data_IF_949455069293
#
_entry.id   IF_949455069293
#
_cell.length_a   1.000
_cell.length_b   1.000
_cell.length_c   1.000
_cell.angle_alpha   90.00
_cell.angle_beta   90.00
_cell.angle_gamma   90.00
#
_symmetry.space_group_name_H-M   'P 1'
#
loop_
_entity.id
_entity.type
_entity.pdbx_description
1 polymer ?
#
# COMPACT_ATOMS: atom_id res chain seq x y z
N UNK A 1 13.65 -6.96 -7.18
CA UNK A 1 14.32 -6.71 -5.73
C UNK A 1 12.78 -7.38 -4.78
N UNK A 2 13.29 -8.67 -4.19
CA UNK A 2 12.13 -8.70 -2.74
C UNK A 2 12.25 -7.83 -1.93
N UNK A 3 10.85 -6.89 -2.20
CA UNK A 3 10.96 -6.01 -0.53
C UNK A 3 11.40 -6.91 0.68
N UNK A 4 12.24 -5.89 0.99
CA UNK A 4 12.51 -6.13 2.26
C UNK A 4 11.22 -6.64 3.23
N UNK A 5 11.05 -7.95 3.86
CA UNK A 5 9.91 -7.83 4.65
C UNK A 5 10.04 -7.24 6.07
N UNK A 6 9.35 -5.79 5.81
CA UNK A 6 9.29 -4.71 7.13
C UNK A 6 8.03 -5.70 7.81
N UNK A 7 8.03 -5.71 8.89
CA UNK A 7 7.25 -6.12 9.88
C UNK A 7 5.91 -5.14 10.14
N UNK A 8 5.03 -5.06 10.03
CA UNK A 8 3.89 -4.35 10.50
C UNK A 8 2.83 -3.91 9.58
N UNK A 9 1.91 -3.48 9.60
CA UNK A 9 0.31 -3.25 8.82
C UNK A 9 0.93 -3.14 7.40
N UNK A 10 0.55 -4.28 6.47
CA UNK A 10 0.75 -4.17 5.29
C UNK A 10 -0.75 -4.20 4.08
N UNK A 11 -1.13 -3.47 3.47
CA UNK A 11 -2.53 -3.56 2.54
C UNK A 11 -1.57 -3.48 0.87
N UNK A 12 -2.09 -4.78 0.27
CA UNK A 12 -1.39 -4.62 -0.80
C UNK A 12 -2.25 -4.21 -2.19
N UNK A 13 -2.22 -3.77 -3.13
CA UNK A 13 -3.12 -4.24 -4.20
C UNK A 13 -2.60 -3.98 -5.29
N UNK A 14 -2.27 -5.20 -5.96
CA UNK A 14 -2.20 -5.31 -7.51
C UNK A 14 -1.47 -6.61 -7.55
N UNK A 15 -0.31 -6.95 -8.48
CA UNK A 15 1.00 -7.81 -9.01
C UNK A 15 1.89 -7.32 -8.74
N UNK A 16 2.61 -8.42 -8.90
CA UNK A 16 4.20 -8.09 -8.73
C UNK A 16 4.88 -7.14 -9.05
N UNK A 17 4.18 -6.73 -10.49
CA UNK A 17 4.85 -5.82 -11.73
C UNK A 17 4.02 -4.53 -11.68
N UNK A 18 2.72 -4.29 -10.95
CA UNK A 18 1.71 -3.33 -11.06
C UNK A 18 0.85 -3.27 -9.83
N UNK A 19 1.89 -2.44 -8.78
CA UNK A 19 0.70 -2.59 -7.22
C UNK A 19 0.49 -1.17 -6.54
N UNK A 20 0.34 -1.11 -5.89
CA UNK A 20 0.21 0.17 -4.66
C UNK A 20 -0.39 -0.70 -3.44
N UNK A 21 0.96 -0.15 -2.40
CA UNK A 21 0.83 -0.58 -1.08
C UNK A 21 0.90 0.49 -0.28
N UNK A 22 -0.18 0.13 0.97
CA UNK A 22 -0.24 1.19 1.72
C UNK A 22 0.50 0.55 3.08
N UNK A 23 1.33 0.82 3.85
CA UNK A 23 2.06 -0.08 4.84
C UNK A 23 2.50 0.85 6.13
N UNK A 24 2.90 0.67 7.13
CA UNK A 24 3.77 1.21 7.95
C UNK A 24 4.98 0.04 8.73
N UNK A 25 6.01 0.39 8.13
CA UNK A 25 7.11 -0.55 7.75
C UNK A 25 7.48 -0.44 9.57
N UNK A 26 7.58 -1.68 10.16
CA UNK A 26 8.19 -1.57 11.37
C UNK A 26 9.47 -2.85 11.18
N UNK A 27 10.35 -2.04 10.89
CA UNK A 27 11.61 -2.12 10.34
C UNK A 27 12.70 -2.50 11.47
N UNK A 28 13.25 -3.50 11.95
CA UNK A 28 13.70 -4.17 13.12
C UNK A 28 15.70 -3.35 12.84
N UNK A 29 16.12 -2.42 13.08
CA UNK A 29 17.84 -2.01 13.40
C UNK A 29 18.63 -3.14 13.41
N UNK A 30 18.14 -4.24 14.06
CA UNK A 30 18.98 -5.54 14.48
C UNK A 30 18.93 -6.06 12.85
N UNK A 31 17.77 -6.35 12.32
CA UNK A 31 17.84 -7.27 11.42
C UNK A 31 18.99 -6.35 9.97
N UNK A 32 19.51 -8.31 9.49
CA UNK A 32 20.85 -8.08 8.55
C UNK A 32 20.52 -7.51 7.35
N UNK A 33 19.27 -7.49 7.24
CA UNK A 33 18.59 -6.92 5.72
C UNK A 33 18.80 -5.41 5.80
N UNK A 34 17.96 -4.61 6.94
CA UNK A 34 17.86 -3.06 7.54
C UNK A 34 19.53 -2.57 7.68
N UNK A 35 20.72 -3.31 8.11
CA UNK A 35 22.12 -3.29 8.54
C UNK A 35 22.56 -3.10 6.97
N UNK A 36 22.17 -4.13 5.98
CA UNK A 36 22.92 -3.93 4.36
C UNK A 36 22.42 -2.73 4.04
N UNK A 37 21.28 -2.75 4.06
CA UNK A 37 20.23 -1.29 3.27
C UNK A 37 21.01 -0.26 3.70
N UNK A 38 21.32 -0.22 5.27
CA UNK A 38 21.65 1.17 5.39
C UNK A 38 23.32 1.76 5.42
N UNK A 39 24.51 0.63 5.07
CA UNK A 39 25.18 0.49 4.40
C UNK A 39 25.53 1.15 3.17
N UNK A 40 24.57 0.36 2.11
CA UNK A 40 24.60 0.89 0.96
C UNK A 40 24.06 2.76 0.77
N UNK A 41 23.16 2.82 1.73
CA UNK A 41 22.40 4.25 1.49
C UNK A 41 23.32 4.72 2.51
N UNK A 42 24.56 4.61 3.63
CA UNK A 42 25.61 5.51 4.33
C UNK A 42 24.83 6.16 4.97
N UNK A 43 24.25 5.49 5.73
CA UNK A 43 23.62 5.65 7.08
C UNK A 43 23.19 5.07 7.74
N UNK A 44 22.92 5.36 8.99
CA UNK A 44 22.97 4.13 9.99
C UNK A 44 21.30 3.28 10.41
N UNK A 45 21.53 2.25 10.61
CA UNK A 45 20.40 1.22 10.53
C UNK A 45 18.99 1.79 11.66
N UNK A 46 19.26 3.01 12.39
CA UNK A 46 18.32 3.39 13.21
C UNK A 46 18.08 4.49 12.39
N UNK A 47 18.47 5.42 11.25
CA UNK A 47 17.78 6.09 10.69
C UNK A 47 17.12 5.51 9.55
N UNK A 48 17.54 4.77 9.01
CA UNK A 48 17.01 3.57 7.83
C UNK A 48 15.50 3.64 8.44
N UNK A 49 15.66 2.46 9.66
CA UNK A 49 14.37 2.08 10.28
C UNK A 49 13.41 3.09 10.72
N UNK A 50 13.92 4.50 11.18
CA UNK A 50 12.59 5.56 11.77
C UNK A 50 12.32 5.04 12.46
N UNK A 51 11.17 5.59 13.11
CA UNK A 51 10.55 6.35 14.35
C UNK A 51 9.46 4.68 14.17
N UNK A 52 9.45 3.83 13.04
CA UNK A 52 8.04 2.93 12.81
C UNK A 52 6.75 3.05 13.08
N UNK A 53 6.47 4.54 13.36
CA UNK A 53 5.22 4.98 13.21
C UNK A 53 4.68 5.71 12.18
N UNK A 54 5.36 5.92 10.95
CA UNK A 54 5.03 6.55 10.15
C UNK A 54 4.81 5.45 9.11
N UNK A 55 3.39 5.90 8.39
CA UNK A 55 2.97 5.11 6.85
C UNK A 55 3.87 5.80 5.82
N UNK A 56 3.83 4.78 4.81
CA UNK A 56 3.80 4.99 3.38
C UNK A 56 2.82 4.52 2.99
N UNK A 57 3.37 4.98 1.46
CA UNK A 57 2.48 4.93 0.09
C UNK A 57 3.48 4.04 -0.98
N UNK A 58 3.89 2.72 -0.81
CA UNK A 58 4.60 2.20 -1.84
C UNK A 58 3.74 2.24 -3.45
N UNK A 59 4.25 2.02 -4.64
CA UNK A 59 3.85 2.07 -5.98
C UNK A 59 5.12 1.49 -6.71
N UNK A 60 4.76 0.57 -7.68
CA UNK A 60 5.28 -0.25 -8.93
C UNK A 60 4.46 -0.01 -10.05
N UNK A 61 4.89 0.38 -11.05
CA UNK A 61 4.48 -0.07 -12.34
C UNK A 61 5.56 -0.30 -13.44
N UNK A 62 4.69 -1.25 -14.05
CA UNK A 62 5.92 -1.65 -15.40
C UNK A 62 7.42 -2.10 -14.78
N UNK A 63 7.33 -2.46 -13.63
CA UNK A 63 9.20 -2.86 -12.72
C UNK A 63 9.24 -1.87 -12.14
N UNK A 64 8.72 -0.85 -12.36
CA UNK A 64 9.72 0.84 -11.60
C UNK A 64 8.96 1.03 -10.62
N UNK A 65 9.81 0.59 -8.90
CA UNK A 65 9.17 0.54 -7.91
C UNK A 65 9.73 1.92 -7.12
N UNK A 66 8.79 3.04 -6.68
CA UNK A 66 8.91 4.46 -5.66
C UNK A 66 8.08 4.39 -4.77
N UNK A 67 7.93 5.49 -3.71
CA UNK A 67 7.24 5.83 -2.66
C UNK A 67 7.18 6.55 -1.48
N UNK A 68 6.30 6.92 -0.88
CA UNK A 68 6.92 8.21 0.00
C UNK A 68 6.16 8.20 1.28
N UNK A 69 6.24 8.98 2.13
CA UNK A 69 6.06 8.89 4.05
C UNK A 69 4.84 9.48 3.75
N UNK A 70 3.93 9.16 4.61
CA UNK A 70 3.00 9.85 4.88
C UNK A 70 2.89 10.15 6.81
N UNK A 71 3.75 11.32 6.90
CA UNK A 71 3.99 11.70 8.54
C UNK A 71 2.01 12.75 8.57
N UNK A 72 2.07 11.79 10.01
CA UNK A 72 0.69 12.31 10.86
C UNK A 72 -0.69 11.56 10.34
N UNK A 73 -0.85 11.05 9.42
CA UNK A 73 -1.37 9.81 8.68
C UNK A 73 -1.95 8.76 10.63
N UNK A 74 -2.70 8.37 10.99
CA UNK A 74 -3.22 7.81 12.07
C UNK A 74 -3.79 6.29 11.43
N UNK A 75 -3.70 5.14 12.28
CA UNK A 75 -4.33 3.73 11.96
C UNK A 75 -5.92 3.93 11.26
N UNK A 76 -6.67 4.81 12.39
CA UNK A 76 -7.83 5.20 11.86
C UNK A 76 -8.08 5.46 10.19
N UNK A 77 -7.15 6.68 9.75
CA UNK A 77 -7.30 6.74 8.20
C UNK A 77 -7.24 5.50 7.22
N UNK A 78 -5.91 4.46 7.27
CA UNK A 78 -6.01 3.45 6.77
C UNK A 78 -7.09 2.55 6.91
N UNK A 79 -7.53 2.51 8.18
CA UNK A 79 -8.53 1.33 8.45
C UNK A 79 -9.84 1.77 7.90
N UNK A 80 -10.09 3.12 7.63
CA UNK A 80 -10.84 3.91 7.09
C UNK A 80 -11.28 3.67 5.62
N UNK A 81 -9.87 3.55 4.81
CA UNK A 81 -9.99 3.17 3.53
C UNK A 81 -10.26 1.77 3.36
N UNK A 82 -9.37 0.52 4.16
CA UNK A 82 -9.45 -0.79 3.68
C UNK A 82 -11.25 -1.00 3.97
N UNK A 83 -11.72 -0.69 5.11
CA UNK A 83 -13.24 -0.88 5.38
C UNK A 83 -14.01 -0.89 3.77
N UNK A 84 -14.06 0.85 3.73
CA UNK A 84 -14.57 1.19 2.52
C UNK A 84 -14.43 0.29 1.13
N UNK A 85 -13.20 -0.25 0.92
CA UNK A 85 -12.69 -0.76 -0.22
C UNK A 85 -13.47 -2.44 0.16
N UNK A 86 -13.52 -2.66 1.62
CA UNK A 86 -13.73 -4.66 1.71
C UNK A 86 -15.47 -4.62 1.61
N UNK A 87 -16.19 -3.19 2.06
CA UNK A 87 -17.32 -3.11 1.82
C UNK A 87 -17.67 -2.85 0.23
N UNK A 88 -17.42 -2.15 -0.38
CA UNK A 88 -17.19 -1.80 -1.46
C UNK A 88 -17.12 -3.40 -2.43
N UNK A 89 -16.02 -4.08 -2.12
CA UNK A 89 -15.75 -5.39 -2.90
C UNK A 89 -17.51 -6.52 -2.37
N UNK A 90 -17.42 -6.25 -1.29
CA UNK A 90 -18.54 -8.07 -1.27
C UNK A 90 -20.11 -7.30 -1.82
N UNK A 91 -20.26 -5.86 -2.23
CA UNK A 91 -21.73 -5.57 -2.59
C UNK A 91 -21.61 -5.39 -4.21
N UNK A 92 -20.28 -5.49 -4.68
CA UNK A 92 -20.38 -5.00 -6.18
C UNK A 92 -20.37 -6.00 -6.53
N UNK A 93 -21.35 -5.62 -7.95
CA UNK A 93 -21.71 -5.86 -9.24
C UNK A 93 -21.04 -5.20 -10.51
N UNK A 94 -20.40 -3.86 -9.40
CA UNK A 94 -20.62 -2.62 -10.74
C UNK A 94 -19.27 -1.73 -10.03
N UNK A 95 -18.89 -1.31 -10.97
CA UNK A 95 -17.67 -0.14 -10.47
C UNK A 95 -18.02 0.44 -9.63
N UNK A 96 -16.77 0.89 -8.71
CA UNK A 96 -17.01 1.54 -7.69
C UNK A 96 -15.97 2.41 -7.30
N UNK A 97 -15.76 3.63 -6.44
CA UNK A 97 -14.68 4.03 -6.38
C UNK A 97 -14.34 4.53 -4.74
N UNK A 98 -12.99 4.17 -4.17
CA UNK A 98 -13.00 4.62 -2.70
C UNK A 98 -11.98 5.62 -2.91
N UNK A 99 -11.95 6.47 -1.90
CA UNK A 99 -10.97 7.60 -1.58
C UNK A 99 -10.52 7.50 -0.07
N UNK A 100 -8.87 7.27 -0.31
CA UNK A 100 -8.22 7.31 0.92
C UNK A 100 -7.83 8.87 1.32
N UNK A 101 -8.33 9.74 0.64
CA UNK A 101 -7.95 11.00 1.12
C UNK A 101 -6.60 11.97 -0.41
N UNK A 102 -5.98 13.21 0.35
CA UNK A 102 -5.62 13.50 -0.48
C UNK A 102 -4.59 12.99 -2.03
N UNK A 103 -4.04 12.00 -1.32
CA UNK A 103 -3.12 10.53 -1.74
C UNK A 103 -2.84 9.70 -2.19
N UNK A 104 -4.53 9.08 -2.20
CA UNK A 104 -4.57 7.76 -2.65
C UNK A 104 -5.82 7.74 -3.14
N UNK A 105 -6.55 7.61 -4.64
CA UNK A 105 -8.01 6.85 -4.51
C UNK A 105 -7.59 5.70 -5.34
N UNK A 106 -8.77 4.44 -5.06
CA UNK A 106 -8.96 3.40 -6.33
C UNK A 106 -9.94 3.76 -7.08
N UNK A 107 -10.05 3.60 -8.10
CA UNK A 107 -11.00 3.19 -9.22
C UNK A 107 -11.08 1.47 -9.26
N UNK A 108 -12.09 0.98 -8.72
CA UNK A 108 -12.64 -0.83 -9.43
C UNK A 108 -13.34 -0.62 -10.07
N UNK A 109 -13.36 -1.98 -10.78
CA UNK A 109 -13.82 -2.39 -12.03
C UNK A 109 -13.99 -3.88 -11.88
N UNK A 110 -15.58 -4.49 -12.08
CA UNK A 110 -15.70 -5.84 -12.28
C UNK A 110 -15.07 -6.29 -13.62
N UNK A 111 -13.70 -7.31 -13.40
CA UNK A 111 -13.25 -7.39 -14.68
C UNK A 111 -13.14 -9.54 -14.90
N UNK A 112 -14.15 -9.89 -14.46
CA UNK A 112 -14.48 -11.70 -14.54
C UNK A 112 -15.23 -11.86 -13.27
N UNK A 113 -15.76 -12.93 -13.41
CA UNK A 113 -16.27 -13.86 -12.53
C UNK A 113 -15.53 -13.57 -11.00
N UNK A 114 -15.67 -13.36 -10.43
CA UNK A 114 -14.90 -13.27 -8.64
C UNK A 114 -13.33 -12.31 -9.11
N UNK A 115 -13.35 -11.35 -9.75
CA UNK A 115 -12.03 -11.01 -9.99
C UNK A 115 -12.24 -8.95 -10.63
N UNK A 116 -11.63 -8.44 -9.60
CA UNK A 116 -11.68 -6.82 -9.60
C UNK A 116 -10.18 -6.28 -10.29
N UNK A 117 -10.49 -5.27 -11.42
CA UNK A 117 -8.93 -4.40 -11.67
C UNK A 117 -9.52 -3.56 -10.56
N UNK A 118 -8.29 -2.76 -10.32
CA UNK A 118 -8.38 -1.11 -10.17
C UNK A 118 -7.51 -0.67 -10.95
N UNK A 119 -7.56 1.26 -10.96
CA UNK A 119 -7.00 1.71 -11.46
C UNK A 119 -6.54 2.75 -9.69
N UNK A 120 -5.55 2.96 -9.66
CA UNK A 120 -4.94 3.77 -8.41
C UNK A 120 -4.23 5.23 -8.93
N UNK A 121 -4.95 6.12 -7.98
CA UNK A 121 -4.17 7.48 -7.99
C UNK A 121 -4.09 8.08 -7.46
N UNK A 122 -2.39 8.11 -7.45
CA UNK A 122 -1.51 8.03 -6.15
C UNK A 122 -1.06 9.64 -6.55
N UNK A 123 -1.15 10.27 -5.21
CA UNK A 123 -0.70 12.00 -5.62
C UNK A 123 0.10 12.12 -4.14
N UNK A 124 1.66 12.16 -4.77
CA UNK A 124 2.34 12.66 -3.64
C UNK A 124 1.99 13.87 -3.14
N UNK A 125 2.47 13.96 -1.48
CA UNK A 125 2.14 15.36 -0.73
C UNK A 125 3.12 16.57 -1.13
N UNK A 126 4.25 15.92 -1.83
CA UNK A 126 4.92 17.39 -2.39
C UNK A 126 4.60 17.96 -3.31
N UNK A 127 4.81 19.15 -3.32
CA UNK A 127 4.68 20.39 -4.63
C UNK A 127 4.51 19.71 -5.99
N UNK A 128 5.92 19.52 -5.90
CA UNK A 128 6.04 18.62 -7.16
C UNK A 128 5.71 17.22 -7.99
N UNK A 129 5.32 16.95 -6.89
CA UNK A 129 4.70 15.63 -7.23
C UNK A 129 3.71 15.18 -8.24
N UNK A 130 3.90 14.78 -9.47
CA UNK A 130 3.50 14.60 -10.04
C UNK A 130 2.66 13.44 -10.17
N UNK A 131 0.89 13.52 -10.25
CA UNK A 131 0.11 12.77 -9.95
C UNK A 131 -0.09 11.27 -11.38
N UNK A 132 0.29 10.44 -10.66
CA UNK A 132 0.22 8.66 -10.51
C UNK A 132 -0.49 7.92 -10.75
N UNK A 133 -0.91 7.10 -12.00
CA UNK A 133 -2.01 6.66 -12.23
C UNK A 133 -1.27 4.62 -12.41
N UNK A 134 -2.00 4.15 -11.49
CA UNK A 134 -1.11 2.22 -11.31
C UNK A 134 -2.58 1.75 -11.96
N UNK A 135 -1.96 0.74 -13.01
CA UNK A 135 -3.20 -0.47 -13.10
C UNK A 135 -3.06 -1.59 -12.60
N UNK A 136 -3.36 -2.19 -11.50
CA UNK A 136 -3.23 -3.04 -10.60
C UNK A 136 -3.48 -4.31 -11.16
N UNK A 137 -3.81 -5.21 -12.48
CA UNK A 137 -4.69 -5.87 -12.73
C UNK A 137 -5.96 -6.66 -11.94
N UNK A 138 -6.07 -7.87 -12.64
CA UNK A 138 -7.40 -8.35 -12.06
C UNK A 138 -6.83 -9.17 -10.99
N UNK A 139 -7.27 -9.07 -9.71
CA UNK A 139 -7.21 -9.54 -9.01
C UNK A 139 -8.84 -10.31 -8.21
N UNK A 140 -7.75 -11.36 -7.76
CA UNK A 140 -9.45 -12.40 -7.19
C UNK A 140 -9.80 -11.47 -5.67
N UNK A 141 -11.10 -11.47 -5.69
CA UNK A 141 -12.01 -11.03 -4.67
C UNK A 141 -11.77 -11.50 -3.50
N UNK A 142 -11.81 -12.95 -3.68
CA UNK A 142 -11.73 -13.86 -2.44
C UNK A 142 -10.78 -13.05 -1.69
N UNK A 143 -9.44 -13.50 -2.30
CA UNK A 143 -8.16 -13.36 -1.85
C UNK A 143 -7.81 -11.59 -0.96
N UNK A 144 -8.62 -10.71 -1.82
CA UNK A 144 -8.21 -9.72 -1.25
C UNK A 144 -9.36 -8.96 -0.16
N UNK A 145 -10.22 -9.87 -0.58
CA UNK A 145 -10.90 -9.64 1.13
C UNK A 145 -10.74 -10.38 2.13
N UNK A 146 -9.97 -11.24 2.14
CA UNK A 146 -8.62 -12.13 3.19
C UNK A 146 -7.59 -11.00 3.83
N UNK A 147 -7.32 -10.44 2.81
CA UNK A 147 -5.77 -9.95 2.65
C UNK A 147 -6.43 -8.50 3.44
N UNK A 148 -7.85 -8.10 3.14
CA UNK A 148 -8.25 -6.71 3.91
C UNK A 148 -8.67 -7.17 5.69
N UNK A 149 -9.36 -8.34 5.93
CA UNK A 149 -9.24 -8.95 7.07
C UNK A 149 -8.47 -8.97 7.76
N UNK A 150 -7.27 -9.05 7.13
CA UNK A 150 -5.86 -9.31 7.80
C UNK A 150 -4.95 -8.36 8.39
N UNK A 151 -4.97 -7.18 7.30
CA UNK A 151 -4.58 -5.64 7.36
C UNK A 151 -5.33 -4.95 8.51
N UNK A 152 -7.10 -4.68 8.50
CA UNK A 152 -7.78 -4.59 9.59
C UNK A 152 -7.41 -4.76 11.16
N UNK A 153 -7.47 -6.49 11.13
CA UNK A 153 -6.68 -7.06 12.28
C UNK A 153 -5.37 -6.77 12.43
N UNK A 154 -4.44 -6.42 12.23
CA UNK A 154 -3.31 -5.67 12.65
C UNK A 154 -2.69 -4.24 12.82
N UNK A 155 -4.72 -3.63 12.72
CA UNK A 155 -4.51 -2.29 13.14
C UNK A 155 -4.95 -2.30 14.68
N UNK A 156 -5.88 -3.24 15.10
CA UNK A 156 -7.02 -3.49 16.48
C UNK A 156 -5.78 -3.99 17.91
#
# INVERSE_FOLDING_TARGET
>A
MSPLAAGGPALFIGTDTDYVALVRPELDPADEGVRRAAEEAGITPEELAGPGDTWAVLFERGGDGDGFELPGVRDAEPADLARRLRDGLAAADAPFTVDGGSVLRLEARPAGAGTCAFTAHVTPPDEAGTPLTVETGPLPVPALLADLDTFLGSLA
#
